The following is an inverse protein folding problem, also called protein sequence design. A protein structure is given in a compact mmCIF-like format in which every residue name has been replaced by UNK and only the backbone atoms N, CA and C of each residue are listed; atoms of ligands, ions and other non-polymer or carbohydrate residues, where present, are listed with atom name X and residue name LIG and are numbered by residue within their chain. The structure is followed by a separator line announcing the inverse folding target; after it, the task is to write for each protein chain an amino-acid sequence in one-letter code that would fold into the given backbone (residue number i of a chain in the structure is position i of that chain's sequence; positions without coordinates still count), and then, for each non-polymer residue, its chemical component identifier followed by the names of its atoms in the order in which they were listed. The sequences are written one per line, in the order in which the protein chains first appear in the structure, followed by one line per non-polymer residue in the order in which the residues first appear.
data_IF_785827809759
#
_entry.id   IF_785827809759
#
_cell.length_a   1.000
_cell.length_b   1.000
_cell.length_c   1.000
_cell.angle_alpha   90.00
_cell.angle_beta   90.00
_cell.angle_gamma   90.00
#
_symmetry.space_group_name_H-M   'P 1'
#
loop_
_entity.id
_entity.type
_entity.pdbx_description
1 polymer ?
#
# COMPACT_ATOMS: atom_id res chain seq x y z
N UNK A 1 -22.30 8.90 12.67
CA UNK A 1 -20.95 8.15 13.35
C UNK A 1 -20.22 9.65 13.77
N UNK A 2 -20.01 10.04 15.22
CA UNK A 2 -19.77 10.75 15.73
C UNK A 2 -18.15 11.15 15.10
N UNK A 3 -17.25 11.86 14.00
CA UNK A 3 -16.41 11.54 13.75
C UNK A 3 -14.98 12.36 14.75
N UNK A 4 -15.41 13.67 15.83
CA UNK A 4 -15.16 14.23 16.49
C UNK A 4 -14.18 13.63 18.13
N UNK A 5 -15.87 12.59 18.57
CA UNK A 5 -15.55 12.09 19.22
C UNK A 5 -14.42 11.09 19.28
N UNK A 6 -14.68 9.94 18.17
CA UNK A 6 -13.45 9.29 17.45
C UNK A 6 -12.02 9.94 17.10
N UNK A 7 -11.61 11.51 17.47
CA UNK A 7 -10.43 11.93 17.14
C UNK A 7 -10.21 11.32 15.81
N UNK A 8 -10.74 11.80 14.62
CA UNK A 8 -10.24 11.22 13.51
C UNK A 8 -9.34 12.33 12.76
N UNK A 9 -8.23 12.11 12.37
CA UNK A 9 -7.43 13.10 11.44
C UNK A 9 -7.33 12.28 10.26
N UNK A 10 -7.03 13.09 9.51
CA UNK A 10 -7.05 13.15 8.03
C UNK A 10 -5.93 13.70 7.63
N UNK A 11 -4.84 13.48 6.80
CA UNK A 11 -4.06 14.01 5.92
C UNK A 11 -4.06 13.56 4.44
N UNK A 12 -3.59 14.52 3.37
CA UNK A 12 -3.90 14.21 1.86
C UNK A 12 -2.77 14.34 1.49
N UNK A 13 -2.32 13.50 0.11
CA UNK A 13 -1.05 13.52 -0.11
C UNK A 13 -1.15 13.33 -1.89
N UNK A 14 -0.91 14.46 -2.75
CA UNK A 14 -1.31 14.26 -4.02
C UNK A 14 -0.27 14.27 -5.31
N UNK A 15 -0.09 13.27 -5.68
CA UNK A 15 0.69 13.19 -7.17
C UNK A 15 0.37 13.66 -8.78
N UNK A 16 0.80 14.74 -9.14
CA UNK A 16 -0.29 15.22 -10.14
C UNK A 16 0.76 15.48 -11.29
N UNK A 17 1.25 14.54 -12.44
CA UNK A 17 1.97 14.81 -13.57
C UNK A 17 1.70 16.48 -13.97
N UNK A 18 2.81 16.99 -14.28
CA UNK A 18 3.11 18.13 -15.27
C UNK A 18 2.94 17.84 -16.41
N UNK A 19 2.47 18.86 -17.12
CA UNK A 19 2.50 18.99 -18.74
C UNK A 19 3.31 19.43 -19.93
N UNK A 20 4.95 19.19 -19.22
CA UNK A 20 6.02 19.72 -19.52
C UNK A 20 6.31 19.25 -21.25
N UNK A 21 6.68 19.72 -21.68
CA UNK A 21 7.87 19.31 -23.23
C UNK A 21 8.41 17.84 -23.14
N UNK A 22 9.38 18.13 -21.99
CA UNK A 22 10.34 17.19 -21.51
C UNK A 22 10.22 16.55 -20.33
N UNK A 23 10.71 15.50 -20.19
CA UNK A 23 10.81 15.29 -19.17
C UNK A 23 12.00 15.67 -17.92
N UNK A 24 11.79 14.76 -16.20
CA UNK A 24 12.42 16.13 -15.48
C UNK A 24 13.89 16.25 -15.72
N UNK A 25 14.60 14.97 -15.83
CA UNK A 25 15.94 14.89 -16.04
C UNK A 25 16.93 14.35 -17.73
N UNK A 26 15.72 14.28 -18.27
CA UNK A 26 16.27 14.46 -19.86
C UNK A 26 15.06 14.86 -20.63
N UNK A 27 15.87 15.32 -21.91
CA UNK A 27 15.22 15.93 -23.31
C UNK A 27 14.15 14.78 -23.60
N UNK A 28 13.54 13.70 -23.00
CA UNK A 28 12.93 13.11 -23.60
C UNK A 28 11.10 13.92 -23.55
N UNK A 29 10.66 13.72 -24.60
CA UNK A 29 8.89 13.71 -24.99
C UNK A 29 8.29 13.04 -23.21
N UNK A 30 7.71 14.03 -22.80
CA UNK A 30 6.40 13.53 -21.59
C UNK A 30 4.65 12.79 -22.20
N UNK A 31 5.13 12.01 -23.52
CA UNK A 31 3.93 11.23 -24.02
C UNK A 31 4.16 10.24 -24.24
N UNK A 32 2.84 9.25 -23.64
CA UNK A 32 2.92 7.81 -23.66
C UNK A 32 2.67 7.20 -24.50
N UNK A 33 2.93 5.93 -24.82
CA UNK A 33 2.56 5.04 -26.25
C UNK A 33 2.21 3.86 -25.49
N UNK A 34 1.32 2.84 -26.41
CA UNK A 34 0.74 1.78 -25.99
C UNK A 34 1.89 0.92 -25.70
N UNK A 35 1.60 -0.40 -24.39
CA UNK A 35 2.72 -1.19 -24.58
C UNK A 35 3.29 -1.96 -25.31
N UNK A 36 2.23 -1.90 -26.71
CA UNK A 36 2.53 -2.44 -27.84
C UNK A 36 3.49 -2.08 -28.81
N UNK A 37 3.38 -0.83 -28.38
CA UNK A 37 4.08 -0.07 -29.33
C UNK A 37 6.35 0.02 -28.65
N UNK A 38 6.31 -0.48 -28.06
CA UNK A 38 8.10 -0.59 -27.51
C UNK A 38 8.66 -1.29 -28.48
N UNK A 39 9.72 -0.72 -28.56
CA UNK A 39 11.00 -0.47 -29.67
C UNK A 39 12.22 -1.67 -29.35
N UNK A 40 12.32 -1.65 -27.66
CA UNK A 40 13.03 -2.58 -26.92
C UNK A 40 13.27 -2.89 -25.89
N UNK A 41 13.39 -4.03 -25.24
CA UNK A 41 13.63 -4.31 -23.81
C UNK A 41 14.92 -4.37 -23.77
N UNK A 42 15.02 -4.57 -22.24
CA UNK A 42 15.88 -5.01 -21.22
C UNK A 42 15.60 -5.62 -19.79
N UNK A 43 16.44 -6.13 -18.83
CA UNK A 43 16.19 -6.58 -18.19
C UNK A 43 17.61 -6.45 -16.46
N UNK A 44 16.75 -5.89 -15.70
CA UNK A 44 18.05 -5.81 -14.31
C UNK A 44 17.35 -6.29 -13.35
N UNK A 45 18.14 -6.76 -12.16
CA UNK A 45 18.26 -7.26 -10.95
C UNK A 45 18.66 -5.65 -10.17
N UNK A 46 17.72 -5.77 -9.09
CA UNK A 46 17.82 -4.52 -8.26
C UNK A 46 18.73 -4.75 -7.60
N UNK A 47 20.08 -3.74 -7.41
CA UNK A 47 20.97 -3.69 -6.25
C UNK A 47 20.60 -2.87 -5.15
N UNK A 48 20.74 -2.88 -3.67
CA UNK A 48 20.95 -2.17 -3.22
C UNK A 48 21.97 -1.62 -2.57
N UNK A 49 21.68 -0.24 -2.52
CA UNK A 49 23.27 0.70 -2.08
C UNK A 49 23.48 0.94 -1.37
N UNK A 50 24.89 1.12 -1.17
CA UNK A 50 25.50 1.51 0.25
C UNK A 50 25.10 2.88 0.08
N UNK A 51 24.93 3.77 1.64
CA UNK A 51 25.15 5.07 1.81
C UNK A 51 26.59 4.96 1.65
N UNK A 52 26.75 6.45 1.73
CA UNK A 52 28.11 7.20 1.71
C UNK A 52 28.46 6.99 3.25
N UNK A 53 27.78 6.26 4.06
CA UNK A 53 28.12 6.24 5.58
C UNK A 53 28.35 4.27 5.46
N UNK A 54 28.42 3.51 4.50
CA UNK A 54 28.35 2.42 4.17
C UNK A 54 27.26 1.26 4.60
N UNK A 55 26.24 1.80 5.09
CA UNK A 55 25.10 1.64 5.30
C UNK A 55 23.54 0.89 4.52
N UNK A 56 23.15 -0.50 4.45
CA UNK A 56 22.44 -0.25 3.02
C UNK A 56 21.07 -0.58 4.25
N UNK A 57 19.99 0.13 3.45
CA UNK A 57 18.75 0.33 3.74
C UNK A 57 18.32 -1.17 3.99
N UNK A 58 17.39 -1.42 5.24
CA UNK A 58 16.86 -2.44 5.75
C UNK A 58 15.91 -3.16 4.69
N UNK A 59 15.03 -2.66 4.11
CA UNK A 59 14.21 -3.07 3.24
C UNK A 59 14.80 -3.55 2.06
N UNK A 60 15.94 -2.97 1.66
CA UNK A 60 16.41 -3.10 0.18
C UNK A 60 17.23 -4.32 0.43
N UNK A 61 17.95 -4.44 1.51
CA UNK A 61 18.44 -5.58 1.78
C UNK A 61 18.22 -7.06 2.10
N UNK A 62 16.38 -7.00 2.45
CA UNK A 62 15.57 -8.21 2.35
C UNK A 62 14.94 -8.57 1.17
N UNK A 63 14.95 -7.04 0.47
CA UNK A 63 14.12 -7.41 -0.88
C UNK A 63 15.57 -8.28 -2.49
N UNK A 64 16.65 -8.08 -2.21
CA UNK A 64 17.29 -8.45 -2.51
C UNK A 64 17.68 -10.09 -2.21
N UNK A 65 17.47 -10.71 -1.20
CA UNK A 65 17.48 -11.99 -1.16
C UNK A 65 16.06 -12.74 -2.01
N UNK A 66 15.52 -11.82 -2.62
CA UNK A 66 14.09 -12.44 -3.32
C UNK A 66 14.99 -12.75 -5.22
N UNK A 67 16.15 -11.96 -5.44
CA UNK A 67 16.31 -12.03 -6.43
C UNK A 67 15.76 -11.79 -8.07
N UNK A 68 14.48 -11.33 -7.87
CA UNK A 68 13.83 -10.45 -8.83
C UNK A 68 14.20 -9.83 -10.14
N UNK A 69 14.15 -10.71 -11.48
CA UNK A 69 14.19 -9.90 -12.32
C UNK A 69 13.64 -9.11 -12.79
N UNK A 70 13.49 -7.75 -13.07
CA UNK A 70 12.93 -6.77 -13.86
C UNK A 70 13.03 -7.11 -15.21
N UNK A 71 12.24 -6.97 -16.13
CA UNK A 71 11.97 -6.51 -17.76
C UNK A 71 11.36 -5.08 -17.78
N UNK A 72 12.25 -4.40 -18.47
CA UNK A 72 11.86 -3.32 -18.89
C UNK A 72 11.57 -2.84 -20.31
N UNK A 73 10.62 -1.95 -21.13
CA UNK A 73 9.66 -1.88 -22.45
C UNK A 73 10.60 -0.18 -22.39
N UNK A 74 11.66 -0.16 -23.44
CA UNK A 74 11.62 1.23 -23.85
C UNK A 74 10.87 1.68 -24.82
N UNK A 75 11.27 2.97 -25.36
CA UNK A 75 10.30 3.57 -26.69
C UNK A 75 11.23 4.45 -27.06
N UNK A 76 10.38 5.09 -28.20
CA UNK A 76 11.13 6.34 -28.93
C UNK A 76 10.99 7.84 -27.91
N UNK A 77 10.36 7.48 -26.53
CA UNK A 77 10.56 8.37 -25.60
C UNK A 77 11.42 8.80 -24.48
N UNK A 78 12.26 7.30 -24.69
CA UNK A 78 12.86 6.73 -23.69
C UNK A 78 14.60 7.04 -23.78
N UNK A 79 15.75 7.74 -23.29
CA UNK A 79 17.03 7.65 -23.70
C UNK A 79 17.43 6.68 -22.57
N UNK A 80 19.12 6.77 -22.45
CA UNK A 80 20.13 6.55 -21.49
C UNK A 80 20.16 6.82 -19.69
N UNK A 81 19.27 7.94 -19.48
CA UNK A 81 19.06 8.52 -18.62
C UNK A 81 17.84 7.69 -17.52
N UNK A 82 16.81 6.99 -18.72
CA UNK A 82 15.72 6.12 -18.03
C UNK A 82 16.52 4.70 -17.50
N UNK A 83 17.02 4.57 -18.75
CA UNK A 83 17.81 3.48 -18.80
C UNK A 83 18.89 3.24 -17.28
N UNK A 84 19.27 4.31 -16.49
CA UNK A 84 20.54 4.40 -15.63
C UNK A 84 21.34 4.39 -16.08
N UNK A 85 21.93 4.55 -17.12
CA UNK A 85 23.34 4.43 -18.08
C UNK A 85 23.98 5.44 -18.52
N UNK A 86 23.27 6.50 -18.47
CA UNK A 86 23.56 8.13 -18.42
C UNK A 86 23.29 9.12 -17.23
N UNK A 87 24.50 10.20 -16.28
CA UNK A 87 23.98 11.05 -15.90
C UNK A 87 22.63 11.87 -16.27
N UNK A 88 22.13 12.07 -15.41
CA UNK A 88 20.79 13.05 -15.67
C UNK A 88 20.98 14.42 -15.44
N UNK A 89 20.41 15.12 -16.79
CA UNK A 89 20.81 16.19 -17.16
C UNK A 89 20.18 17.33 -15.87
N UNK A 90 20.52 18.14 -15.91
CA UNK A 90 19.61 19.60 -14.60
C UNK A 90 18.20 19.46 -15.10
N UNK A 91 17.61 19.50 -13.47
CA UNK A 91 16.58 19.81 -12.94
C UNK A 91 15.82 20.62 -14.42
N UNK A 92 14.76 20.24 -14.72
CA UNK A 92 13.90 20.69 -15.89
C UNK A 92 13.28 22.06 -15.08
N UNK A 93 13.37 23.08 -16.22
CA UNK A 93 13.22 24.42 -15.73
C UNK A 93 11.59 24.73 -15.74
N UNK A 94 10.91 24.53 -16.80
CA UNK A 94 9.48 24.54 -16.88
C UNK A 94 8.93 24.06 -15.52
N UNK A 95 9.10 22.35 -15.57
CA UNK A 95 8.77 21.61 -14.13
C UNK A 95 8.28 22.37 -13.07
N UNK A 96 9.78 23.13 -12.88
CA UNK A 96 10.54 23.54 -11.27
C UNK A 96 9.21 25.16 -11.13
N UNK A 97 9.36 25.71 -12.04
CA UNK A 97 8.58 26.85 -12.93
C UNK A 97 6.96 26.74 -12.52
N UNK A 98 6.67 25.82 -13.10
CA UNK A 98 5.10 25.08 -12.71
C UNK A 98 4.85 24.94 -10.89
N UNK A 99 5.76 24.16 -10.94
CA UNK A 99 5.65 23.51 -9.18
C UNK A 99 5.76 25.46 -8.24
N UNK A 100 6.80 26.05 -8.64
CA UNK A 100 7.02 27.54 -7.76
C UNK A 100 5.28 28.23 -8.46
N UNK A 101 4.65 27.99 -9.44
CA UNK A 101 3.19 28.84 -9.09
C UNK A 101 2.18 28.42 -8.80
N UNK A 102 2.03 27.04 -8.47
CA UNK A 102 1.45 26.22 -7.79
C UNK A 102 1.77 26.19 -6.40
N UNK A 103 3.43 26.66 -5.78
CA UNK A 103 3.55 27.26 -4.46
C UNK A 103 3.00 28.44 -4.02
N UNK A 104 2.80 29.53 -4.90
CA UNK A 104 2.79 30.87 -4.81
C UNK A 104 0.85 31.04 -4.95
N UNK A 105 0.01 29.68 -5.89
CA UNK A 105 -1.60 30.34 -5.59
C UNK A 105 -1.58 29.48 -3.99
N UNK A 106 -0.72 28.56 -3.25
CA UNK A 106 -0.95 28.21 -1.88
C UNK A 106 -0.30 29.01 -1.00
N UNK A 107 0.13 30.13 -1.46
CA UNK A 107 0.69 31.14 -0.59
C UNK A 107 2.50 30.37 0.02
N UNK A 108 2.69 29.66 -0.25
CA UNK A 108 3.87 28.51 0.17
C UNK A 108 5.34 29.75 0.00
N UNK A 109 6.05 29.29 1.33
CA UNK A 109 7.40 29.80 1.12
C UNK A 109 8.06 28.69 0.50
N UNK A 110 8.59 29.53 -0.65
CA UNK A 110 9.68 28.78 -1.47
C UNK A 110 11.19 28.56 -0.74
N UNK A 111 11.78 27.48 -0.93
CA UNK A 111 13.18 27.23 -0.70
C UNK A 111 14.00 27.64 -1.46
N UNK A 112 15.19 28.30 -0.57
CA UNK A 112 16.37 29.55 -1.52
C UNK A 112 16.98 28.11 -2.34
N UNK A 113 17.01 27.23 -1.98
CA UNK A 113 18.37 26.11 -2.42
C UNK A 113 17.24 24.66 -3.06
N UNK A 114 17.01 24.58 -4.38
CA UNK A 114 16.50 23.25 -4.30
C UNK A 114 17.39 22.25 -4.53
N UNK A 115 17.50 21.32 -3.60
CA UNK A 115 18.41 19.68 -3.80
C UNK A 115 17.53 18.50 -3.89
N UNK A 116 18.41 17.90 -5.32
CA UNK A 116 17.57 16.78 -5.68
C UNK A 116 18.24 15.47 -4.51
N UNK A 117 17.28 15.00 -4.25
CA UNK A 117 17.51 13.60 -3.53
C UNK A 117 17.26 12.22 -3.76
N UNK A 118 17.61 11.25 -3.42
CA UNK A 118 17.45 10.11 -3.77
C UNK A 118 16.52 9.34 -3.28
N UNK A 119 15.02 9.13 -3.31
CA UNK A 119 14.26 8.25 -2.45
C UNK A 119 13.81 6.69 -2.69
N UNK A 120 14.24 5.43 -2.19
CA UNK A 120 14.86 4.68 -2.34
C UNK A 120 13.53 3.86 -3.08
N UNK A 121 13.72 2.73 -3.45
CA UNK A 121 12.33 2.10 -4.34
C UNK A 121 12.89 0.68 -4.75
N UNK A 122 12.46 -0.24 -4.45
CA UNK A 122 12.68 -1.61 -4.12
C UNK A 122 11.55 -2.53 -5.05
N UNK A 123 10.79 -1.92 -5.15
CA UNK A 123 9.50 -2.72 -6.49
C UNK A 123 9.94 -2.72 -8.15
N UNK A 124 10.81 -2.33 -8.33
CA UNK A 124 11.45 -1.95 -9.57
C UNK A 124 10.97 -1.64 -10.40
N UNK A 125 10.25 -0.09 -9.65
CA UNK A 125 9.52 0.76 -10.87
C UNK A 125 10.27 2.10 -11.20
N UNK A 126 11.51 1.72 -10.61
CA UNK A 126 12.23 2.89 -10.81
C UNK A 126 13.95 2.10 -11.54
N UNK A 127 14.63 1.99 -12.61
CA UNK A 127 15.59 1.14 -13.31
C UNK A 127 16.79 2.09 -12.30
N UNK A 128 17.22 2.85 -11.70
CA UNK A 128 18.00 3.14 -10.71
C UNK A 128 17.99 2.55 -9.00
N UNK A 129 17.13 1.61 -9.06
CA UNK A 129 16.35 1.61 -7.60
C UNK A 129 15.75 2.87 -6.91
N UNK A 130 16.00 3.90 -7.16
CA UNK A 130 15.62 5.12 -6.29
C UNK A 130 14.76 5.85 -7.24
N UNK A 131 13.93 6.74 -6.53
CA UNK A 131 13.46 8.36 -7.47
C UNK A 131 14.24 9.21 -6.76
N UNK A 132 14.11 10.18 -7.93
CA UNK A 132 14.70 11.30 -7.87
C UNK A 132 13.63 12.41 -7.60
N UNK A 133 13.95 13.31 -6.05
CA UNK A 133 12.90 13.94 -5.70
C UNK A 133 13.29 15.12 -5.11
N UNK A 134 12.87 16.50 -4.99
CA UNK A 134 13.48 17.53 -5.03
C UNK A 134 12.42 18.28 -3.92
N UNK A 135 12.48 18.95 -3.10
CA UNK A 135 11.70 19.85 -2.29
C UNK A 135 11.64 21.23 -2.69
N UNK A 136 10.62 22.04 -2.91
CA UNK A 136 10.17 23.16 -3.73
C UNK A 136 9.45 24.38 -2.95
N UNK A 137 8.98 23.72 -2.00
CA UNK A 137 8.06 25.09 -0.94
C UNK A 137 8.09 24.13 0.31
N UNK A 138 7.44 25.14 1.50
CA UNK A 138 6.85 24.67 2.38
C UNK A 138 6.08 25.58 3.18
N UNK A 139 4.89 25.12 4.18
CA UNK A 139 4.26 26.30 4.72
C UNK A 139 2.77 26.55 4.08
N UNK A 140 2.44 26.12 2.83
CA UNK A 140 0.77 26.92 2.44
C UNK A 140 -0.19 26.37 3.14
N UNK A 141 -1.62 27.41 2.77
CA UNK A 141 -2.63 27.41 3.48
C UNK A 141 -3.80 26.63 2.82
N UNK A 142 -4.68 26.19 3.50
CA UNK A 142 -5.76 25.54 3.34
C UNK A 142 -7.33 26.36 3.55
N UNK A 143 -7.93 25.77 2.90
CA UNK A 143 -9.31 26.82 3.18
C UNK A 143 -10.16 26.37 4.79
N UNK A 144 -9.91 25.08 5.03
CA UNK A 144 -10.28 24.72 6.19
C UNK A 144 -9.07 25.63 7.58
N UNK A 145 -8.27 26.43 7.57
CA UNK A 145 -7.34 27.12 8.26
C UNK A 145 -6.06 25.84 8.74
N UNK A 146 -6.41 24.92 7.61
CA UNK A 146 -5.12 23.63 7.98
C UNK A 146 -4.03 23.98 6.85
N UNK A 147 -2.99 23.81 6.70
CA UNK A 147 -1.57 23.77 6.57
C UNK A 147 -1.42 22.48 5.36
N UNK A 148 -0.63 23.36 3.97
CA UNK A 148 -0.02 22.17 3.16
C UNK A 148 1.87 22.41 3.79
N UNK A 149 2.08 21.24 4.01
CA UNK A 149 3.58 21.18 4.71
C UNK A 149 4.38 20.65 3.25
N UNK A 150 4.41 20.40 2.90
CA UNK A 150 5.80 20.74 1.29
C UNK A 150 4.89 20.72 -0.12
N UNK A 151 5.38 21.01 -1.22
CA UNK A 151 5.15 20.88 -2.34
C UNK A 151 7.23 20.10 -2.74
N UNK A 152 7.00 18.66 -3.40
CA UNK A 152 8.22 18.16 -4.42
C UNK A 152 7.59 18.07 -5.49
N UNK A 153 8.98 18.33 -6.39
CA UNK A 153 8.79 18.06 -7.62
C UNK A 153 10.01 16.55 -7.92
N UNK A 154 8.92 15.20 -8.46
CA UNK A 154 9.71 14.21 -8.72
C UNK A 154 9.68 13.54 -10.01
N UNK A 155 10.41 12.10 -10.35
CA UNK A 155 9.92 12.14 -11.27
C UNK A 155 9.16 11.02 -11.39
N UNK A 156 8.14 10.47 -12.02
CA UNK A 156 7.10 9.75 -12.27
C UNK A 156 8.19 8.57 -12.52
N UNK A 157 7.24 7.08 -11.72
CA UNK A 157 8.17 5.88 -11.92
C UNK A 157 7.31 5.56 -12.68
N UNK A 158 8.14 4.62 -13.62
CA UNK A 158 7.45 3.59 -14.39
C UNK A 158 6.27 2.91 -14.57
N UNK A 159 5.78 2.96 -15.62
CA UNK A 159 4.12 1.76 -15.68
C UNK A 159 4.31 0.34 -15.31
N UNK A 160 3.56 -0.44 -14.31
CA UNK A 160 3.81 -1.67 -14.25
C UNK A 160 2.79 -2.06 -15.38
N UNK A 161 3.52 -3.06 -16.38
CA UNK A 161 2.37 -3.63 -17.40
C UNK A 161 2.07 -4.63 -16.75
N UNK A 162 2.58 -5.96 -16.42
CA UNK A 162 2.01 -7.28 -15.43
C UNK A 162 3.71 -7.42 -14.46
N UNK A 163 3.41 -8.57 -13.36
CA UNK A 163 3.94 -8.84 -12.68
C UNK A 163 5.02 -8.16 -12.27
N UNK A 164 6.48 -8.42 -13.22
CA UNK A 164 8.18 -7.97 -13.20
C UNK A 164 8.42 -6.87 -14.23
N UNK A 165 6.99 -6.45 -15.17
CA UNK A 165 7.42 -6.12 -16.50
C UNK A 165 6.67 -4.47 -16.12
N UNK A 166 7.83 -3.55 -16.43
CA UNK A 166 7.58 -1.96 -16.65
C UNK A 166 8.03 -1.64 -17.88
N UNK A 167 7.04 -0.60 -18.21
CA UNK A 167 7.02 0.32 -19.25
C UNK A 167 7.81 2.00 -18.80
N UNK A 168 9.03 1.94 -19.62
CA UNK A 168 9.73 3.00 -19.31
C UNK A 168 8.95 4.65 -19.88
N UNK A 169 8.28 4.04 -20.39
CA UNK A 169 7.78 5.55 -21.35
C UNK A 169 6.98 6.57 -20.04
N UNK A 170 6.14 6.35 -18.91
CA UNK A 170 5.76 7.13 -18.18
C UNK A 170 7.47 7.64 -17.06
N UNK A 171 8.22 6.40 -16.86
CA UNK A 171 9.26 7.14 -16.14
C UNK A 171 10.10 8.52 -16.56
N UNK A 172 10.27 9.48 -15.43
CA UNK A 172 10.50 10.71 -15.59
C UNK A 172 10.14 11.96 -15.67
N UNK A 173 8.35 10.99 -16.09
CA UNK A 173 7.72 12.48 -16.45
C UNK A 173 7.36 13.40 -15.27
N UNK A 174 7.53 14.95 -15.33
CA UNK A 174 7.66 15.69 -14.00
C UNK A 174 6.71 15.20 -12.91
N UNK A 175 6.34 14.87 -12.21
CA UNK A 175 5.00 14.89 -11.04
C UNK A 175 5.76 15.84 -9.54
N UNK A 176 4.68 16.93 -9.36
CA UNK A 176 3.96 17.22 -8.23
C UNK A 176 3.10 16.62 -7.40
N UNK A 177 4.29 16.66 -5.95
CA UNK A 177 4.12 15.89 -4.89
C UNK A 177 3.48 16.73 -3.47
N UNK A 178 1.92 17.19 -3.46
CA UNK A 178 1.60 17.63 -2.79
C UNK A 178 1.25 17.31 -1.00
N UNK A 179 1.66 17.33 -0.08
CA UNK A 179 1.77 16.79 1.20
C UNK A 179 1.00 17.73 2.10
N UNK A 180 -0.33 17.51 2.39
CA UNK A 180 -0.72 18.14 3.97
C UNK A 180 -0.36 18.21 5.27
N UNK A 181 -0.91 18.78 5.84
CA UNK A 181 -0.76 18.10 7.26
C UNK A 181 -1.80 17.76 7.63
N UNK A 182 -2.11 16.53 8.44
CA UNK A 182 -3.11 15.94 9.47
C UNK A 182 -4.00 16.99 9.66
N UNK A 183 -5.00 17.67 8.97
CA UNK A 183 -5.92 18.84 9.69
C UNK A 183 -7.56 18.80 9.45
N UNK A 184 -7.22 17.86 8.76
CA UNK A 184 -9.17 17.21 8.19
C UNK A 184 -9.37 16.27 9.35
N UNK A 185 -10.85 16.46 9.66
CA UNK A 185 -11.79 15.68 10.50
C UNK A 185 -12.64 15.45 10.53
N UNK A 186 -13.32 15.42 9.31
CA UNK A 186 -14.77 14.62 8.91
C UNK A 186 -14.19 14.19 7.48
N UNK A 187 -14.68 13.01 6.63
CA UNK A 187 -14.54 12.36 5.48
C UNK A 187 -14.89 13.46 4.04
N UNK A 188 -15.90 14.26 4.79
CA UNK A 188 -16.83 15.39 3.58
C UNK A 188 -15.21 16.47 3.62
N UNK A 189 -14.62 16.87 4.49
CA UNK A 189 -13.91 17.55 4.57
C UNK A 189 -12.63 17.07 3.73
N UNK A 190 -12.11 16.10 4.14
CA UNK A 190 -11.16 15.24 2.91
C UNK A 190 -11.31 15.55 1.73
N UNK A 191 -12.51 15.13 1.17
CA UNK A 191 -13.13 15.32 -0.08
C UNK A 191 -13.17 16.79 -0.73
N UNK A 192 -13.45 17.99 0.11
CA UNK A 192 -13.66 18.96 -0.15
C UNK A 192 -11.72 19.94 -0.40
N UNK A 193 -11.36 19.54 0.55
CA UNK A 193 -9.49 19.53 0.08
C UNK A 193 -9.03 18.81 -0.63
N UNK A 194 -9.72 17.60 -1.18
CA UNK A 194 -8.80 16.88 -2.47
C UNK A 194 -8.99 17.93 -3.94
N UNK A 195 -10.89 18.13 -3.48
CA UNK A 195 -11.11 19.22 -4.47
C UNK A 195 -11.32 20.61 -4.80
N UNK A 196 -10.62 21.38 -4.01
CA UNK A 196 -10.07 22.34 -3.41
C UNK A 196 -8.74 22.35 -4.38
N UNK A 197 -7.67 21.09 -4.17
CA UNK A 197 -6.20 21.03 -4.09
C UNK A 197 -6.04 20.77 -5.84
N UNK A 198 -7.03 19.82 -5.85
CA UNK A 198 -7.22 19.25 -7.73
C UNK A 198 -7.74 21.27 -9.04
N UNK A 199 -8.56 21.66 -8.04
CA UNK A 199 -8.93 22.66 -8.76
C UNK A 199 -7.97 23.69 -8.52
N UNK A 200 -7.18 23.74 -8.01
CA UNK A 200 -6.01 24.99 -8.41
C UNK A 200 -4.77 24.79 -9.43
N UNK A 201 -4.85 22.97 -8.99
CA UNK A 201 -3.57 22.34 -9.91
C UNK A 201 -4.07 22.36 -11.50
N UNK A 202 -5.74 22.62 -11.52
CA UNK A 202 -6.22 22.29 -12.77
C UNK A 202 -6.13 23.75 -13.32
N UNK A 203 -6.33 24.88 -12.70
CA UNK A 203 -6.52 26.12 -12.73
C UNK A 203 -5.34 26.77 -13.18
N UNK A 204 -3.90 26.48 -13.08
CA UNK A 204 -3.01 26.58 -13.61
C UNK A 204 -2.32 26.29 -15.62
N UNK A 205 -3.47 25.91 -15.80
CA UNK A 205 -3.53 24.66 -17.44
C UNK A 205 -2.15 24.27 -17.61
N UNK A 206 -1.17 24.10 -16.64
CA UNK A 206 0.21 23.09 -16.79
C UNK A 206 0.41 21.78 -16.05
N UNK A 207 -0.86 21.33 -15.74
CA UNK A 207 -1.27 19.70 -15.50
C UNK A 207 -1.81 18.91 -16.52
N UNK A 208 -1.64 17.68 -16.26
CA UNK A 208 -2.08 16.50 -17.32
C UNK A 208 -3.24 16.07 -16.77
N UNK A 209 -4.09 15.90 -17.96
CA UNK A 209 -5.87 15.57 -17.67
C UNK A 209 -5.73 14.12 -18.21
N UNK A 210 -6.87 13.57 -17.49
CA UNK A 210 -7.18 11.75 -17.79
C UNK A 210 -6.61 11.02 -16.79
N UNK A 211 -7.14 9.59 -17.06
CA UNK A 211 -6.98 8.42 -16.01
C UNK A 211 -5.29 8.52 -15.82
N UNK A 212 -5.46 8.12 -14.26
CA UNK A 212 -4.24 7.84 -13.65
C UNK A 212 -2.73 9.11 -13.63
N UNK A 213 -3.41 10.33 -14.24
CA UNK A 213 -2.62 11.49 -13.82
C UNK A 213 -2.62 12.11 -13.21
N UNK A 214 -3.61 12.16 -12.01
CA UNK A 214 -3.51 12.66 -10.58
C UNK A 214 -3.70 10.53 -9.65
N UNK A 215 -3.10 10.94 -8.66
CA UNK A 215 -3.33 10.41 -7.80
C UNK A 215 -3.47 10.65 -6.45
N UNK A 216 -4.43 10.33 -5.08
CA UNK A 216 -4.27 10.60 -4.24
C UNK A 216 -4.04 9.70 -3.38
N UNK A 217 -3.14 9.90 -2.39
CA UNK A 217 -3.05 9.06 -0.64
C UNK A 217 -3.70 9.58 0.28
N UNK A 218 -4.23 8.92 1.48
CA UNK A 218 -5.15 9.43 2.08
C UNK A 218 -4.71 9.05 3.18
N UNK A 219 -3.77 9.87 4.12
CA UNK A 219 -3.82 9.21 5.82
C UNK A 219 -4.80 9.46 6.91
N UNK A 220 -5.37 8.17 7.80
CA UNK A 220 -6.44 8.77 8.12
C UNK A 220 -5.99 7.58 9.36
N UNK A 221 -6.09 8.02 10.54
CA UNK A 221 -5.89 7.59 12.19
C UNK A 221 -6.98 8.28 13.03
N UNK A 222 -7.87 7.22 13.88
CA UNK A 222 -8.30 7.53 15.00
C UNK A 222 -7.55 7.74 16.46
N UNK A 223 -8.45 7.97 17.36
CA UNK A 223 -7.93 7.65 19.22
C UNK A 223 -7.36 6.48 19.04
N UNK A 224 -6.30 6.13 19.73
CA UNK A 224 -6.10 4.59 19.63
C UNK A 224 -5.91 4.03 18.23
N UNK A 225 -6.02 4.37 17.29
CA UNK A 225 -6.14 3.30 16.37
C UNK A 225 -4.46 4.00 15.42
N UNK A 226 -4.10 2.91 14.24
CA UNK A 226 -3.13 3.46 13.79
C UNK A 226 -2.94 4.57 12.16
N UNK A 227 -2.07 5.04 12.12
CA UNK A 227 -1.98 6.07 10.86
C UNK A 227 -2.09 4.80 9.78
N UNK A 228 -3.22 4.93 8.77
CA UNK A 228 -3.35 4.21 7.53
C UNK A 228 -3.54 4.70 6.72
N UNK A 229 -2.66 4.90 5.80
CA UNK A 229 -2.45 5.06 4.57
C UNK A 229 -3.34 4.56 3.61
N UNK A 230 -4.00 4.90 2.54
CA UNK A 230 -4.63 4.43 2.10
C UNK A 230 -3.96 5.25 0.26
N UNK A 231 -3.69 3.93 -0.69
CA UNK A 231 -2.71 4.67 -1.80
C UNK A 231 -3.54 4.37 -3.20
N UNK A 232 -3.47 5.70 -3.74
CA UNK A 232 -4.15 5.28 -5.21
C UNK A 232 -5.82 5.82 -5.74
N UNK A 233 -5.99 6.53 -4.91
CA UNK A 233 -7.77 7.02 -4.88
C UNK A 233 -7.50 7.95 -6.20
N UNK A 234 -8.34 7.48 -7.08
CA UNK A 234 -8.45 8.61 -7.95
C UNK A 234 -9.74 9.16 -8.21
N UNK A 235 -10.95 8.17 -7.61
CA UNK A 235 -11.85 9.05 -8.21
C UNK A 235 -12.58 10.10 -7.03
N UNK A 236 -12.35 11.34 -6.95
CA UNK A 236 -12.66 12.20 -5.69
C UNK A 236 -14.44 11.82 -4.98
N UNK A 237 -15.19 11.70 -5.76
CA UNK A 237 -16.43 10.96 -5.01
C UNK A 237 -16.27 9.78 -4.30
N UNK A 238 -15.07 9.55 -4.19
CA UNK A 238 -14.88 8.01 -3.65
C UNK A 238 -13.93 8.57 -2.43
N UNK A 239 -13.32 9.38 -1.75
CA UNK A 239 -12.45 10.23 -0.93
C UNK A 239 -13.58 9.85 0.29
N UNK A 240 -14.68 10.53 0.62
CA UNK A 240 -15.46 10.57 1.63
C UNK A 240 -16.00 9.18 2.12
N UNK A 241 -16.21 8.32 1.01
CA UNK A 241 -16.19 6.76 1.67
C UNK A 241 -15.12 6.22 2.22
N UNK A 242 -14.43 6.13 0.96
CA UNK A 242 -12.98 5.61 1.66
C UNK A 242 -12.45 5.64 3.55
N UNK A 243 -12.78 7.50 3.35
CA UNK A 243 -12.50 7.63 5.07
C UNK A 243 -13.41 6.63 5.96
N UNK A 244 -14.94 6.83 5.41
CA UNK A 244 -16.02 6.44 6.37
C UNK A 244 -15.58 4.58 6.54
N UNK A 245 -14.90 3.97 5.32
CA UNK A 245 -14.82 2.38 5.60
C UNK A 245 -13.37 2.66 6.62
N UNK A 246 -12.68 3.33 6.52
CA UNK A 246 -11.42 3.22 7.29
C UNK A 246 -11.47 2.82 8.62
N UNK A 247 -12.42 4.36 8.78
CA UNK A 247 -12.59 4.86 10.41
C UNK A 247 -13.32 3.75 10.63
N UNK A 248 -14.53 3.28 10.33
CA UNK A 248 -15.26 2.35 10.42
C UNK A 248 -14.36 0.51 11.18
N UNK A 249 -13.19 0.53 10.45
CA UNK A 249 -12.50 -0.59 9.94
C UNK A 249 -11.69 -0.69 12.25
N UNK A 250 -10.67 0.99 12.17
CA UNK A 250 -10.17 0.75 12.81
C UNK A 250 -11.24 0.97 14.20
N UNK A 251 -12.76 1.71 14.45
CA UNK A 251 -12.78 1.44 15.35
C UNK A 251 -13.90 -0.28 15.82
N UNK A 252 -13.78 -0.82 14.78
CA UNK A 252 -13.95 -2.33 15.10
C UNK A 252 -13.32 -3.09 15.45
N UNK A 253 -11.78 -2.38 14.86
CA UNK A 253 -10.71 -3.47 15.44
C UNK A 253 -10.47 -3.16 17.05
N UNK A 254 -10.54 -1.80 17.27
CA UNK A 254 -10.31 -1.15 18.67
C UNK A 254 -11.25 -1.95 19.46
N UNK A 255 -12.57 -2.22 19.29
CA UNK A 255 -13.79 -2.78 19.49
C UNK A 255 -13.87 -4.27 20.06
N UNK A 256 -12.67 -5.44 18.45
CA UNK A 256 -12.16 -6.55 18.96
C UNK A 256 -11.48 -6.39 19.87
N UNK A 257 -10.09 -5.90 20.00
CA UNK A 257 -8.90 -5.65 20.81
C UNK A 257 -9.71 -5.42 22.51
N UNK A 258 -10.49 -4.56 22.73
CA UNK A 258 -10.89 -4.79 24.25
C UNK A 258 -11.53 -5.73 24.73
N UNK A 259 -12.63 -6.45 23.86
CA UNK A 259 -13.23 -7.36 23.56
C UNK A 259 -12.54 -9.01 23.97
N UNK A 260 -11.41 -8.48 23.32
CA UNK A 260 -10.34 -10.11 23.43
C UNK A 260 -9.40 -9.72 24.84
N UNK A 261 -9.07 -8.29 25.24
CA UNK A 261 -8.61 -7.77 26.26
C UNK A 261 -9.63 -8.03 27.63
N UNK A 262 -10.53 -8.19 27.73
CA UNK A 262 -11.88 -8.35 28.64
C UNK A 262 -12.09 -9.85 29.14
N UNK A 263 -12.17 -10.89 28.07
CA UNK A 263 -11.97 -12.03 28.25
C UNK A 263 -10.67 -12.74 28.50
N UNK A 264 -10.08 -12.02 28.91
CA UNK A 264 -8.23 -12.42 28.72
C UNK A 264 -7.46 -13.33 27.49
N UNK A 265 -7.96 -13.11 26.72
CA UNK A 265 -7.58 -13.95 25.01
C UNK A 265 -6.01 -13.94 25.12
N UNK A 266 -5.84 -15.06 24.80
CA UNK A 266 -4.46 -15.03 24.37
C UNK A 266 -4.15 -16.23 22.70
N UNK A 267 -2.65 -15.68 21.95
CA UNK A 267 -2.38 -16.63 21.15
C UNK A 267 -0.92 -17.33 21.70
N UNK A 268 -1.82 -18.94 21.23
CA UNK A 268 -0.48 -19.98 22.12
C UNK A 268 0.16 -20.19 20.22
N UNK A 269 1.25 -19.84 20.80
CA UNK A 269 2.63 -20.08 19.81
C UNK A 269 2.75 -20.70 18.67
N UNK A 270 2.62 -22.27 19.01
CA UNK A 270 2.97 -23.36 18.17
C UNK A 270 1.69 -24.11 17.48
N UNK A 271 2.29 -23.82 15.97
CA UNK A 271 0.77 -24.51 14.75
C UNK A 271 0.60 -25.85 14.98
N UNK A 272 0.02 -26.52 15.22
CA UNK A 272 -0.34 -28.05 14.88
C UNK A 272 -0.74 -28.63 13.70
N UNK A 273 0.14 -29.67 13.16
CA UNK A 273 -0.56 -30.15 11.85
C UNK A 273 -1.88 -31.16 11.98
N UNK A 274 -2.74 -30.83 11.34
CA UNK A 274 -4.34 -31.64 11.13
C UNK A 274 -4.47 -32.40 9.85
N UNK A 275 -3.49 -32.11 9.38
CA UNK A 275 -3.71 -32.67 7.76
C UNK A 275 -4.10 -34.42 7.69
N UNK A 276 -4.50 -35.41 8.76
CA UNK A 276 -4.99 -36.32 8.81
C UNK A 276 -6.58 -36.41 9.08
N UNK A 277 -6.74 -35.24 9.66
CA UNK A 277 -8.18 -34.93 9.82
C UNK A 277 -9.13 -34.70 8.68
N UNK A 278 -8.23 -34.29 7.78
CA UNK A 278 -8.96 -33.68 6.77
C UNK A 278 -8.47 -34.77 5.17
N UNK A 279 -8.36 -35.99 5.63
CA UNK A 279 -7.66 -36.91 4.47
C UNK A 279 -9.13 -37.42 3.40
N UNK A 280 -10.25 -37.69 4.35
CA UNK A 280 -11.51 -37.57 3.83
C UNK A 280 -12.55 -36.57 3.66
N UNK A 281 -11.61 -35.17 3.20
CA UNK A 281 -12.55 -33.97 3.41
C UNK A 281 -13.54 -33.88 2.22
N UNK A 282 -14.38 -33.04 2.26
CA UNK A 282 -15.25 -32.25 0.61
C UNK A 282 -14.67 -31.14 0.14
N UNK A 283 -13.55 -31.04 1.13
CA UNK A 283 -13.36 -29.14 0.99
C UNK A 283 -11.88 -29.77 -0.84
N UNK A 284 -12.54 -29.23 -1.58
CA UNK A 284 -12.13 -29.29 -2.43
C UNK A 284 -10.19 -28.59 -2.61
N UNK A 285 -10.09 -27.91 -1.74
CA UNK A 285 -8.78 -26.99 -1.18
C UNK A 285 -7.94 -27.62 -0.34
N UNK A 286 -8.55 -28.26 0.76
CA UNK A 286 -7.80 -28.88 1.70
C UNK A 286 -7.26 -30.29 1.11
N UNK A 287 -8.10 -30.55 0.48
CA UNK A 287 -8.37 -32.01 0.22
C UNK A 287 -6.44 -32.19 -1.19
N UNK A 288 -6.47 -30.98 -1.58
CA UNK A 288 -5.29 -31.04 -2.71
C UNK A 288 -4.19 -30.44 -1.84
N UNK A 289 -3.79 -30.48 -0.45
CA UNK A 289 -2.95 -29.34 0.35
C UNK A 289 -2.17 -30.65 0.63
N UNK A 290 -0.79 -30.60 0.63
CA UNK A 290 0.35 -31.19 0.51
C UNK A 290 0.37 -31.35 2.74
N UNK A 291 0.13 -29.99 2.98
CA UNK A 291 0.17 -30.30 4.36
C UNK A 291 -1.36 -29.20 4.89
N UNK A 292 -1.71 -29.35 6.28
CA UNK A 292 -2.50 -28.38 7.01
C UNK A 292 -2.43 -28.14 8.14
N UNK A 293 -2.17 -27.19 8.49
CA UNK A 293 -1.66 -26.43 9.56
C UNK A 293 -3.16 -25.74 10.45
N UNK A 294 -2.99 -25.83 11.66
CA UNK A 294 -3.90 -24.70 12.66
C UNK A 294 -2.99 -24.54 13.05
N UNK A 295 -4.10 -23.17 13.99
CA UNK A 295 -3.59 -22.44 15.18
C UNK A 295 -4.74 -21.84 15.98
N UNK A 296 -4.36 -22.38 17.16
CA UNK A 296 -5.52 -22.43 18.08
C UNK A 296 -5.52 -20.48 18.76
N UNK A 297 -6.51 -19.52 18.60
CA UNK A 297 -6.54 -18.52 19.00
C UNK A 297 -7.92 -18.67 19.97
N UNK A 298 -7.25 -18.14 21.28
CA UNK A 298 -7.61 -18.87 22.87
C UNK A 298 -8.75 -17.18 22.72
N UNK A 299 -10.24 -18.14 23.25
CA UNK A 299 -11.13 -16.90 23.91
C UNK A 299 -11.53 -15.97 22.37
N UNK A 300 -11.10 -16.44 21.29
CA UNK A 300 -10.98 -15.29 19.71
C UNK A 300 -12.09 -16.10 19.56
N UNK A 301 -13.17 -16.85 19.87
CA UNK A 301 -14.48 -17.20 19.36
C UNK A 301 -15.21 -16.51 19.31
N UNK A 302 -16.21 -16.50 17.88
CA UNK A 302 -17.36 -15.07 17.59
C UNK A 302 -16.68 -14.19 16.97
N UNK A 303 -15.34 -14.18 17.07
CA UNK A 303 -14.79 -12.59 17.07
C UNK A 303 -13.99 -12.63 15.24
N UNK A 304 -13.10 -13.99 14.78
CA UNK A 304 -12.98 -13.80 13.80
C UNK A 304 -13.41 -13.79 12.73
N UNK A 305 -15.02 -14.21 12.82
CA UNK A 305 -16.18 -13.87 12.11
C UNK A 305 -16.66 -12.38 12.07
N UNK A 306 -16.18 -11.67 13.00
CA UNK A 306 -17.20 -10.14 13.12
C UNK A 306 -16.63 -9.32 11.78
N UNK A 307 -17.81 -8.76 11.65
CA UNK A 307 -17.06 -7.80 10.42
C UNK A 307 -16.99 -6.41 10.97
N UNK A 308 -15.58 -5.82 10.10
CA UNK A 308 -14.83 -4.84 10.71
C UNK A 308 -15.14 -3.95 9.50
N UNK A 309 -15.85 -3.73 8.13
CA UNK A 309 -16.53 -2.86 7.23
C UNK A 309 -17.09 -3.84 6.31
N UNK A 310 -18.06 -3.36 5.51
CA UNK A 310 -18.39 -3.84 4.80
C UNK A 310 -18.45 -5.00 3.62
N UNK A 311 -18.50 -6.12 4.11
CA UNK A 311 -17.60 -7.03 3.32
C UNK A 311 -16.30 -7.95 3.60
N UNK A 312 -16.25 -7.31 4.96
CA UNK A 312 -14.49 -7.57 5.38
C UNK A 312 -14.74 -7.77 6.79
N UNK A 313 -14.19 -9.03 7.40
CA UNK A 313 -13.87 -9.64 8.72
C UNK A 313 -12.94 -9.10 9.54
N UNK A 314 -12.49 -9.89 10.15
CA UNK A 314 -11.52 -9.67 11.22
C UNK A 314 -10.43 -10.79 10.71
N UNK A 315 -11.50 -11.96 10.44
CA UNK A 315 -10.73 -13.16 9.48
C UNK A 315 -10.19 -12.52 8.08
N UNK A 316 -10.62 -11.68 7.12
CA UNK A 316 -9.41 -11.15 6.19
C UNK A 316 -8.86 -10.77 6.11
N UNK A 317 -8.66 -10.03 7.77
CA UNK A 317 -7.27 -9.43 7.98
C UNK A 317 -6.35 -10.84 8.06
N UNK A 318 -6.57 -11.28 8.85
CA UNK A 318 -5.64 -12.40 9.32
C UNK A 318 -5.25 -13.50 7.82
N UNK A 319 -6.26 -13.26 6.92
CA UNK A 319 -6.13 -13.95 5.99
C UNK A 319 -4.99 -13.44 4.20
N UNK A 320 -5.22 -12.03 4.98
CA UNK A 320 -4.45 -10.81 4.18
C UNK A 320 -2.36 -11.43 4.67
N UNK A 321 -2.72 -11.77 5.72
CA UNK A 321 -1.40 -12.02 6.05
C UNK A 321 -0.82 -13.28 5.97
N UNK A 322 -1.30 -14.25 6.38
CA UNK A 322 -1.63 -15.45 5.72
C UNK A 322 -1.05 -15.45 4.04
N UNK A 323 -1.86 -14.81 3.26
CA UNK A 323 -1.04 -14.96 2.08
C UNK A 323 0.20 -14.03 1.38
N UNK A 324 0.64 -13.68 2.52
CA UNK A 324 2.00 -13.14 2.34
C UNK A 324 2.79 -14.18 2.27
N UNK A 325 2.92 -15.42 2.83
CA UNK A 325 3.60 -16.80 2.56
C UNK A 325 3.15 -17.59 1.36
N UNK A 326 1.93 -17.05 0.78
CA UNK A 326 1.88 -18.08 -1.19
C UNK A 326 0.69 -18.88 -0.91
N UNK A 327 0.03 -18.93 0.13
CA UNK A 327 -1.26 -19.72 0.24
C UNK A 327 -2.78 -18.91 -0.02
N UNK A 328 -3.42 -19.58 -0.69
CA UNK A 328 -4.50 -18.96 -1.10
C UNK A 328 -5.41 -18.68 0.15
N UNK A 329 -5.61 -18.42 1.21
CA UNK A 329 -6.68 -18.04 2.35
C UNK A 329 -6.56 -19.02 3.59
N UNK A 330 -7.64 -18.53 4.18
CA UNK A 330 -7.75 -19.58 5.43
C UNK A 330 -8.83 -19.83 5.77
N UNK A 331 -9.41 -21.11 6.50
CA UNK A 331 -10.47 -21.16 6.83
C UNK A 331 -10.50 -21.09 8.99
N UNK A 332 -12.20 -20.88 9.51
CA UNK A 332 -11.87 -20.73 10.83
C UNK A 332 -12.76 -21.19 11.20
N UNK A 333 -13.07 -21.69 12.81
CA UNK A 333 -14.23 -22.51 12.97
C UNK A 333 -15.17 -21.56 13.50
N UNK A 334 -15.31 -19.89 13.00
CA UNK A 334 -16.27 -19.20 13.37
C UNK A 334 -17.27 -19.63 12.00
N UNK A 335 -17.02 -19.77 10.95
CA UNK A 335 -17.61 -20.00 9.71
C UNK A 335 -17.95 -21.64 9.67
N UNK A 336 -16.97 -22.61 10.39
CA UNK A 336 -16.98 -24.02 10.01
C UNK A 336 -18.29 -24.31 11.04
N UNK A 337 -19.00 -25.44 10.35
CA UNK A 337 -18.72 -26.18 9.34
C UNK A 337 -19.70 -25.52 7.98
N UNK A 338 -18.59 -25.58 6.77
CA UNK A 338 -18.89 -25.13 5.54
C UNK A 338 -17.85 -25.30 4.65
N UNK A 339 -18.06 -25.09 3.17
CA UNK A 339 -16.93 -25.49 2.34
C UNK A 339 -16.39 -26.38 2.33
N UNK A 340 -17.35 -27.46 2.62
CA UNK A 340 -17.02 -28.97 2.13
C UNK A 340 -16.00 -29.87 3.54
N UNK A 341 -15.73 -28.59 4.45
CA UNK A 341 -15.45 -29.30 5.96
C UNK A 341 -16.98 -29.60 6.66
N UNK A 342 -16.73 -30.66 7.45
CA UNK A 342 -18.33 -31.32 8.32
C UNK A 342 -17.99 -31.22 9.65
N UNK A 343 -19.22 -31.31 10.28
CA UNK A 343 -19.24 -31.11 11.95
C UNK A 343 -18.20 -32.07 12.53
N UNK A 344 -18.03 -33.37 11.77
CA UNK A 344 -17.09 -34.17 12.93
C UNK A 344 -15.52 -33.71 12.61
N UNK A 345 -14.77 -33.62 11.44
CA UNK A 345 -13.97 -32.88 11.27
C UNK A 345 -13.84 -31.61 12.09
N UNK A 346 -14.59 -30.86 12.49
CA UNK A 346 -14.31 -29.50 12.92
C UNK A 346 -14.06 -30.31 14.49
N UNK A 347 -15.18 -30.86 14.94
CA UNK A 347 -15.06 -31.52 16.48
C UNK A 347 -13.57 -32.33 16.67
N UNK A 348 -13.04 -33.21 15.37
CA UNK A 348 -11.89 -34.01 15.72
C UNK A 348 -10.64 -32.90 15.62
N UNK A 349 -10.90 -31.45 14.85
CA UNK A 349 -10.28 -30.77 14.54
C UNK A 349 -9.69 -29.91 16.18
N UNK A 350 -10.82 -29.48 16.90
CA UNK A 350 -11.02 -29.27 18.66
C UNK A 350 -10.36 -29.58 19.43
N UNK A 351 -10.64 -30.82 19.50
CA UNK A 351 -9.87 -32.70 20.09
C UNK A 351 -8.53 -32.63 20.18
N UNK A 352 -7.90 -32.48 19.04
CA UNK A 352 -6.10 -32.20 18.47
C UNK A 352 -5.83 -31.23 18.34
N UNK A 353 -6.38 -29.89 18.65
CA UNK A 353 -5.37 -28.56 19.37
C UNK A 353 -6.07 -28.47 20.69
N UNK A 354 -6.85 -28.82 21.43
CA UNK A 354 -7.40 -29.06 22.84
C UNK A 354 -7.98 -27.59 23.09
N UNK A 355 -8.96 -27.39 21.85
CA UNK A 355 -9.52 -25.68 21.83
C UNK A 355 -11.21 -26.21 22.21
N UNK A 356 -10.98 -25.18 23.35
CA UNK A 356 -12.67 -25.19 23.73
C UNK A 356 -13.84 -24.39 22.77
N UNK A 357 -14.75 -24.08 23.41
CA UNK A 357 -16.01 -23.72 22.86
C UNK A 357 -15.70 -21.97 22.34
N UNK A 358 -14.98 -21.48 23.44
CA UNK A 358 -14.84 -20.11 23.41
C UNK A 358 -13.75 -19.72 22.50
N UNK A 359 -12.84 -20.73 22.03
CA UNK A 359 -11.47 -20.63 21.17
C UNK A 359 -12.06 -20.60 19.59
N UNK A 360 -11.38 -19.99 19.18
CA UNK A 360 -10.98 -19.68 17.23
C UNK A 360 -9.99 -20.95 17.03
N UNK A 361 -9.99 -21.76 15.39
CA UNK A 361 -9.54 -21.94 15.18
C UNK A 361 -8.55 -21.41 13.64
N UNK A 362 -7.99 -21.42 13.73
CA UNK A 362 -7.93 -20.96 11.87
C UNK A 362 -6.83 -22.19 11.30
N UNK A 363 -7.05 -22.33 10.28
CA UNK A 363 -6.68 -23.40 9.66
C UNK A 363 -6.09 -22.82 8.37
N UNK A 364 -4.85 -23.46 7.67
CA UNK A 364 -4.40 -22.90 6.87
C UNK A 364 -3.99 -24.25 5.60
N UNK A 365 -3.82 -24.26 4.51
CA UNK A 365 -3.67 -25.27 3.44
C UNK A 365 -2.17 -24.81 2.42
N UNK A 366 -1.70 -25.69 2.28
CA UNK A 366 -0.16 -25.53 1.41
C UNK A 366 0.53 -26.51 1.63
N UNK A 367 1.73 -25.85 1.22
CA UNK A 367 3.12 -26.81 1.20
C UNK A 367 3.50 -26.69 2.35
N UNK A 368 4.45 -27.39 2.95
CA UNK A 368 4.89 -27.30 4.65
C UNK A 368 5.79 -25.92 4.85
N UNK A 369 6.35 -25.48 4.08
CA UNK A 369 6.82 -24.38 4.16
C UNK A 369 5.58 -23.13 4.50
N UNK A 370 4.76 -23.42 3.02
CA UNK A 370 3.81 -22.06 3.29
C UNK A 370 2.95 -21.99 4.14
N UNK A 371 2.53 -23.05 4.63
CA UNK A 371 1.35 -23.75 5.66
C UNK A 371 2.13 -22.92 6.98
N UNK A 372 3.47 -23.52 7.71
CA UNK A 372 4.41 -22.76 8.45
C UNK A 372 4.61 -21.15 8.39
N UNK A 373 4.74 -20.59 7.05
CA UNK A 373 4.85 -19.26 7.30
C UNK A 373 3.81 -18.51 7.54
N UNK A 374 2.58 -19.50 6.87
CA UNK A 374 1.42 -18.49 6.90
C UNK A 374 0.75 -18.86 8.68
N UNK A 375 1.12 -19.83 8.84
CA UNK A 375 0.64 -19.51 10.87
C UNK A 375 1.45 -18.68 11.56
N UNK A 376 2.61 -18.22 11.36
CA UNK A 376 3.23 -17.41 11.89
C UNK A 376 2.98 -15.54 11.20
N UNK A 377 2.64 -15.43 10.16
CA UNK A 377 2.30 -14.60 10.31
C UNK A 377 0.45 -13.96 11.11
N UNK A 378 -0.26 -15.44 11.11
CA UNK A 378 -1.46 -14.87 11.52
C UNK A 378 -1.13 -15.05 13.13
N UNK A 379 -0.40 -15.52 13.51
CA UNK A 379 0.09 -15.28 14.95
C UNK A 379 0.16 -14.11 15.32
N UNK A 380 1.54 -13.54 14.62
CA UNK A 380 1.68 -12.50 14.71
C UNK A 380 1.21 -11.41 14.56
N UNK A 381 -0.15 -11.09 13.22
CA UNK A 381 -1.36 -10.61 13.20
C UNK A 381 -2.35 -10.37 14.27
N UNK A 382 -2.62 -12.07 14.91
CA UNK A 382 -3.05 -11.74 15.85
C UNK A 382 -2.66 -11.32 17.54
N UNK A 383 -1.84 -11.04 17.40
CA UNK A 383 -1.12 -10.26 18.36
C UNK A 383 -0.69 -9.03 18.71
N UNK A 384 -1.22 -8.72 17.57
CA UNK A 384 -1.09 -7.14 17.96
C UNK A 384 -2.65 -6.35 17.80
#
# INVERSE_FOLDING_TARGET
MDYNALGLVAGIEIHQQLNTREKLFCRCPTLLRPFEEHDGEFSRYLRATESELGEIDRAAREEMKNFRRFLYYTYDSTCLVENDEEPPAPLNPEALATCLQIAKMFGMAPIPQVHTMRKLVIDGSNTSGFQRTALVAVNGTLPNGGTIETICIEEEAAQRVKDEVFSLDRLGIPLVEITTSPCMHTPEEVQEIAEYLGMVLRSTGKVKRGLGTIRQDINISISGGARVEIKGVQELDLIAEVVRREVQRQERLLSIRDRLKERGASVWGTPVDVTEIFSHTGSGILKKASRIMAVRLARFGGLVGDEIQPGRRLGSELSDYAKKCGVGGIFHTDELPAYGVNAEEVTALRDMVGAGESDCIVIVAGTPRQAGCACQQIIRRAEL
#
